data_IF_433484304431
#
_entry.id   IF_433484304431
#
_cell.length_a   1.000
_cell.length_b   1.000
_cell.length_c   1.000
_cell.angle_alpha   90.00
_cell.angle_beta   90.00
_cell.angle_gamma   90.00
#
_symmetry.space_group_name_H-M   'P 1'
#
loop_
_entity.id
_entity.type
_entity.pdbx_description
1 polymer ?
#
# COMPACT_ATOMS: atom_id res chain seq x y z
N UNK A 1 -14.33 1.99 -21.76
CA UNK A 1 -12.64 2.61 -20.48
C UNK A 1 -11.94 2.72 -21.45
N UNK A 2 -11.74 4.11 -21.29
CA UNK A 2 -10.28 4.75 -22.16
C UNK A 2 -8.79 4.34 -21.49
N UNK A 3 -7.99 3.69 -21.64
CA UNK A 3 -6.78 3.65 -21.32
C UNK A 3 -5.97 4.80 -21.89
N UNK A 4 -5.39 5.25 -20.42
CA UNK A 4 -4.73 6.77 -20.46
C UNK A 4 -3.37 5.94 -20.50
N UNK A 5 -2.71 6.11 -21.52
CA UNK A 5 -1.17 5.87 -21.78
C UNK A 5 -0.33 6.95 -21.19
N UNK A 6 0.17 6.29 -19.98
CA UNK A 6 1.04 7.51 -19.15
C UNK A 6 2.27 7.45 -19.76
N UNK A 7 3.16 8.58 -20.40
CA UNK A 7 4.36 9.00 -20.78
C UNK A 7 5.18 8.65 -19.47
N UNK A 8 5.96 7.89 -19.63
CA UNK A 8 7.36 7.70 -18.75
C UNK A 8 8.62 8.72 -19.41
N UNK A 9 8.68 9.49 -18.52
CA UNK A 9 9.95 10.37 -18.39
C UNK A 9 11.47 9.66 -17.62
N UNK A 10 12.53 9.72 -18.83
CA UNK A 10 13.54 9.37 -18.43
C UNK A 10 14.63 10.35 -17.31
N UNK A 11 14.66 10.03 -15.69
CA UNK A 11 15.44 10.89 -15.49
C UNK A 11 16.42 9.43 -14.58
N UNK A 12 17.74 10.10 -14.75
CA UNK A 12 18.82 9.34 -14.12
C UNK A 12 18.49 8.21 -12.86
N UNK A 13 18.65 6.84 -12.64
CA UNK A 13 18.61 6.06 -11.34
C UNK A 13 17.87 5.12 -11.87
N UNK A 14 17.09 4.45 -12.74
CA UNK A 14 16.74 3.08 -13.46
C UNK A 14 17.53 2.56 -14.01
N UNK A 15 18.04 1.37 -13.42
CA UNK A 15 18.70 0.12 -14.02
C UNK A 15 16.97 -0.53 -14.37
N UNK A 16 16.34 0.52 -15.15
CA UNK A 16 15.29 0.07 -16.09
C UNK A 16 15.63 -1.52 -17.31
N UNK A 17 15.71 -2.73 -16.67
CA UNK A 17 16.13 -3.54 -17.52
C UNK A 17 14.88 -4.09 -17.96
N UNK A 18 14.89 -4.57 -19.01
CA UNK A 18 13.84 -5.27 -19.65
C UNK A 18 12.82 -6.25 -18.74
N UNK A 19 13.92 -7.08 -18.19
CA UNK A 19 13.43 -7.81 -16.82
C UNK A 19 12.82 -7.08 -16.10
N UNK A 20 13.24 -5.96 -15.43
CA UNK A 20 12.15 -5.21 -13.88
C UNK A 20 11.21 -4.83 -14.92
N UNK A 21 11.03 -4.28 -16.11
CA UNK A 21 9.97 -4.25 -16.23
C UNK A 21 8.73 -5.29 -17.08
N UNK A 22 9.08 -6.49 -17.67
CA UNK A 22 8.29 -7.15 -17.92
C UNK A 22 7.85 -8.04 -16.19
N UNK A 23 8.36 -7.95 -14.97
CA UNK A 23 8.28 -8.04 -13.89
C UNK A 23 7.39 -7.34 -13.42
N UNK A 24 7.37 -6.21 -13.21
CA UNK A 24 6.10 -5.14 -13.00
C UNK A 24 5.27 -5.17 -14.07
N UNK A 25 4.93 -5.38 -15.41
CA UNK A 25 3.99 -5.95 -16.47
C UNK A 25 3.33 -6.81 -15.57
N UNK A 26 3.73 -7.53 -14.78
CA UNK A 26 2.84 -8.83 -14.20
C UNK A 26 2.09 -8.24 -12.63
N UNK A 27 2.43 -6.93 -12.16
CA UNK A 27 1.52 -6.44 -11.28
C UNK A 27 0.34 -6.13 -11.22
N UNK A 28 -0.30 -6.76 -10.97
CA UNK A 28 -2.29 -5.90 -11.18
C UNK A 28 -2.39 -4.85 -10.50
N UNK A 29 -1.78 -4.62 -9.02
CA UNK A 29 -1.77 -3.39 -7.76
C UNK A 29 -1.50 -2.25 -7.96
N UNK A 30 0.10 -3.05 -7.98
CA UNK A 30 1.40 -2.12 -8.12
C UNK A 30 1.76 -1.84 -9.17
N UNK A 31 2.18 -0.52 -9.18
CA UNK A 31 2.75 0.32 -10.04
C UNK A 31 3.87 0.87 -9.59
N UNK A 32 4.60 1.58 -10.69
CA UNK A 32 5.77 2.75 -10.30
C UNK A 32 5.33 3.55 -10.66
N UNK A 33 5.37 4.75 -9.45
CA UNK A 33 5.27 6.20 -9.44
C UNK A 33 6.49 6.72 -9.68
N UNK A 34 6.90 8.07 -10.46
CA UNK A 34 8.00 8.43 -11.41
C UNK A 34 8.31 9.53 -10.27
N UNK A 35 9.57 9.99 -10.38
CA UNK A 35 9.50 11.25 -9.61
C UNK A 35 9.09 12.28 -10.09
N UNK A 36 8.79 13.13 -9.06
CA UNK A 36 8.45 14.60 -9.72
C UNK A 36 9.29 15.62 -9.97
N UNK A 37 10.48 15.62 -10.22
CA UNK A 37 11.77 16.06 -10.52
C UNK A 37 11.87 17.76 -9.65
N UNK A 38 12.02 17.93 -8.85
CA UNK A 38 12.19 19.16 -8.03
C UNK A 38 13.46 18.68 -7.19
N UNK A 39 13.55 17.79 -6.53
CA UNK A 39 14.69 17.46 -5.27
C UNK A 39 15.32 16.42 -5.34
N UNK A 40 16.82 16.04 -4.82
CA UNK A 40 18.19 15.15 -5.36
C UNK A 40 17.18 13.81 -4.20
N UNK A 41 16.26 13.97 -3.95
CA UNK A 41 15.87 13.18 -2.86
C UNK A 41 14.10 12.09 -3.80
N UNK A 42 14.16 13.05 -4.68
CA UNK A 42 12.77 12.08 -5.66
C UNK A 42 13.07 10.49 -6.48
N UNK A 43 12.73 9.96 -5.95
CA UNK A 43 12.84 8.55 -6.29
C UNK A 43 11.61 7.71 -7.10
N UNK A 44 11.90 6.90 -6.90
CA UNK A 44 10.83 6.13 -7.65
C UNK A 44 10.08 5.44 -6.68
N UNK A 45 9.18 5.15 -6.55
CA UNK A 45 7.65 4.55 -5.80
C UNK A 45 7.34 3.61 -6.02
N UNK A 46 7.26 2.30 -5.54
CA UNK A 46 6.00 1.13 -5.94
C UNK A 46 5.11 0.95 -5.12
N UNK A 47 3.84 1.86 -5.86
CA UNK A 47 2.86 2.06 -5.03
C UNK A 47 1.69 0.92 -5.31
N UNK A 48 0.82 0.68 -4.21
CA UNK A 48 -0.20 0.05 -4.59
C UNK A 48 -1.06 0.72 -4.07
N UNK A 49 -1.91 1.37 -4.93
CA UNK A 49 -3.93 2.31 -4.28
C UNK A 49 -4.92 1.69 -4.39
N UNK A 50 -5.31 0.75 -3.58
CA UNK A 50 -6.25 -0.30 -3.33
C UNK A 50 -7.94 0.29 -2.82
N UNK A 51 -9.10 0.63 -3.54
CA UNK A 51 -9.82 1.00 -3.18
C UNK A 51 -10.98 -0.05 -2.51
N UNK A 52 -11.67 0.11 -1.74
CA UNK A 52 -12.48 -0.43 -1.20
C UNK A 52 -14.16 0.12 -0.54
N UNK A 53 -15.35 -0.80 -0.52
CA UNK A 53 -16.55 -0.19 -0.85
C UNK A 53 -17.02 -0.18 0.82
N UNK A 54 -16.52 -1.07 1.76
CA UNK A 54 -17.00 -0.73 3.36
C UNK A 54 -16.00 -1.34 3.91
N UNK A 55 -16.05 -0.96 5.40
CA UNK A 55 -15.46 -1.08 6.65
C UNK A 55 -15.32 -2.75 6.79
N UNK A 56 -15.55 -3.51 6.33
CA UNK A 56 -15.69 -5.18 6.57
C UNK A 56 -15.05 -5.12 5.37
N UNK A 57 -14.96 -4.63 3.93
CA UNK A 57 -13.89 -4.95 3.10
C UNK A 57 -12.12 -4.27 3.42
N UNK A 58 -12.32 -3.40 4.37
CA UNK A 58 -10.81 -3.20 4.40
C UNK A 58 -10.54 -3.91 5.53
N UNK A 59 -11.55 -4.10 6.56
CA UNK A 59 -10.75 -5.14 7.90
C UNK A 59 -10.19 -5.94 6.73
N UNK A 60 -11.19 -6.71 6.02
CA UNK A 60 -10.30 -8.05 5.53
C UNK A 60 -8.98 -8.34 4.72
N UNK A 61 -8.99 -6.80 4.24
CA UNK A 61 -7.79 -6.70 3.60
C UNK A 61 -7.15 -6.36 4.36
N UNK A 62 -6.98 -5.55 5.68
CA UNK A 62 -5.88 -5.43 6.68
C UNK A 62 -4.90 -6.96 6.99
N UNK A 63 -6.32 -7.90 7.37
CA UNK A 63 -5.79 -9.20 7.81
C UNK A 63 -5.52 -9.84 6.61
N UNK A 64 -5.22 -9.87 5.61
CA UNK A 64 -4.62 -10.46 4.24
C UNK A 64 -3.30 -9.88 3.94
N UNK A 65 -3.52 -8.71 4.51
CA UNK A 65 -2.11 -7.89 4.37
C UNK A 65 -1.01 -8.32 5.55
N UNK A 66 -1.74 -8.94 6.69
CA UNK A 66 -1.26 -9.39 7.76
C UNK A 66 -0.57 -8.09 8.81
N UNK A 67 -1.56 -7.16 8.19
CA UNK A 67 -1.40 -6.02 9.28
C UNK A 67 -1.76 -5.57 10.64
N UNK A 68 -0.98 -5.32 11.61
CA UNK A 68 -1.13 -5.06 13.12
C UNK A 68 -1.88 -3.88 12.73
N UNK A 69 -3.46 -3.98 13.59
CA UNK A 69 -4.41 -2.86 13.36
C UNK A 69 -4.80 -3.04 14.50
N UNK A 70 -5.85 -2.24 15.36
CA UNK A 70 -6.67 -2.07 16.52
C UNK A 70 -7.76 -1.41 16.47
N UNK A 71 -8.91 -1.46 16.71
CA UNK A 71 -10.54 -1.14 16.70
C UNK A 71 -10.52 -0.45 18.14
N UNK A 72 -11.09 0.89 18.01
CA UNK A 72 -11.44 1.34 19.48
C UNK A 72 -12.74 2.22 19.01
N UNK A 73 -13.60 2.08 20.35
CA UNK A 73 -14.90 3.08 20.56
C UNK A 73 -14.26 4.29 20.28
N UNK A 74 -13.31 4.84 20.90
CA UNK A 74 -12.81 5.95 21.42
C UNK A 74 -12.03 6.35 20.40
N UNK A 75 -12.03 7.91 20.21
CA UNK A 75 -10.93 8.42 19.12
C UNK A 75 -9.39 8.23 19.46
N UNK A 76 -8.35 8.01 19.18
CA UNK A 76 -7.59 7.93 20.00
C UNK A 76 -6.82 8.79 20.32
N UNK A 77 -6.02 9.47 21.45
CA UNK A 77 -5.00 10.48 21.50
C UNK A 77 -3.60 10.38 20.99
N UNK A 78 -3.33 11.74 20.55
CA UNK A 78 -1.68 11.33 19.68
C UNK A 78 -0.61 10.41 20.13
N UNK A 79 -0.79 10.51 21.84
CA UNK A 79 0.17 9.35 22.54
C UNK A 79 0.11 8.10 21.78
N UNK A 80 -1.46 7.49 21.63
CA UNK A 80 -2.04 6.04 21.70
C UNK A 80 -1.75 6.17 20.11
N UNK A 81 -2.05 7.07 19.46
CA UNK A 81 -1.72 7.12 17.45
C UNK A 81 0.02 6.55 17.37
N UNK A 82 0.80 7.80 18.26
CA UNK A 82 2.24 7.68 18.45
C UNK A 82 2.93 6.02 18.20
N UNK A 83 1.78 4.71 19.13
CA UNK A 83 2.47 4.07 19.02
C UNK A 83 2.16 2.83 17.59
N UNK A 84 1.18 3.48 17.01
CA UNK A 84 1.34 2.92 15.67
C UNK A 84 2.04 3.32 14.65
N UNK A 85 2.89 4.23 15.03
CA UNK A 85 4.04 4.27 13.70
C UNK A 85 3.12 5.74 12.68
N UNK A 86 2.52 6.35 13.09
CA UNK A 86 2.31 7.32 11.56
C UNK A 86 1.05 7.24 10.83
N UNK A 87 0.76 6.32 10.95
CA UNK A 87 -0.85 5.83 10.03
C UNK A 87 -1.87 6.96 10.86
N UNK A 88 -2.46 7.72 10.47
CA UNK A 88 -3.75 8.63 10.75
C UNK A 88 -4.74 7.38 11.33
N UNK A 89 -5.70 7.57 12.85
CA UNK A 89 -6.85 6.77 12.69
C UNK A 89 -7.87 7.00 11.80
N UNK A 90 -8.46 5.96 11.43
CA UNK A 90 -9.49 6.16 10.41
C UNK A 90 -10.63 5.72 11.05
N UNK A 91 -11.54 6.74 11.29
CA UNK A 91 -13.24 6.68 11.09
C UNK A 91 -14.08 5.28 10.27
N UNK A 92 -14.38 4.21 11.05
CA UNK A 92 -14.65 2.85 10.53
C UNK A 92 -16.51 2.76 10.71
N UNK A 93 -16.79 2.49 10.02
CA UNK A 93 -18.70 2.06 9.96
C UNK A 93 -18.92 0.42 10.03
N UNK A 94 -18.73 0.38 11.26
CA UNK A 94 -18.73 -1.91 11.47
C UNK A 94 -20.15 -1.84 12.24
N UNK A 95 -21.44 -2.41 11.50
CA UNK A 95 -22.55 -2.85 11.88
C UNK A 95 -23.23 -2.02 12.35
N UNK A 96 -23.16 -0.78 11.93
CA UNK A 96 -24.10 0.62 12.32
C UNK A 96 -23.32 1.57 13.27
N UNK A 97 -22.18 0.91 13.76
CA UNK A 97 -21.56 1.49 14.87
C UNK A 97 -20.31 1.84 14.11
N UNK A 98 -19.95 3.26 14.80
CA UNK A 98 -18.60 4.23 14.93
C UNK A 98 -17.37 3.48 15.56
N UNK A 99 -16.62 3.27 14.65
CA UNK A 99 -15.37 2.82 15.19
C UNK A 99 -13.93 3.83 14.84
N UNK A 100 -12.96 3.38 15.83
CA UNK A 100 -11.88 4.25 15.13
C UNK A 100 -11.04 2.91 14.82
N UNK A 101 -10.20 2.83 14.10
CA UNK A 101 -9.11 2.14 13.21
C UNK A 101 -7.83 2.48 13.66
N UNK A 102 -6.68 2.18 14.29
CA UNK A 102 -5.70 2.30 14.45
C UNK A 102 -5.16 1.23 13.71
N UNK A 103 -4.06 1.28 12.50
CA UNK A 103 -3.59 0.48 11.64
C UNK A 103 -1.31 1.14 12.10
N UNK A 104 -0.90 0.06 12.53
CA UNK A 104 0.92 0.00 11.89
C UNK A 104 0.92 0.41 11.04
N UNK A 105 1.71 0.77 10.32
CA UNK A 105 2.58 1.16 9.25
C UNK A 105 3.44 -0.11 8.67
N UNK A 106 3.66 -1.12 9.38
CA UNK A 106 4.50 -1.76 9.32
C UNK A 106 3.64 -3.44 9.72
N UNK A 107 3.78 -4.55 8.82
CA UNK A 107 3.07 -5.37 9.33
C UNK A 107 4.22 -6.31 10.40
N UNK A 108 3.36 -6.83 11.78
CA UNK A 108 4.64 -6.75 12.69
C UNK A 108 5.63 -8.04 12.37
N UNK A 109 5.47 -9.02 11.21
CA UNK A 109 6.37 -10.17 11.34
C UNK A 109 6.92 -10.93 10.16
N UNK A 110 7.11 -10.33 8.86
CA UNK A 110 7.58 -11.03 7.66
C UNK A 110 8.44 -10.51 6.63
N UNK A 111 7.99 -9.51 5.96
CA UNK A 111 9.39 -8.69 5.28
C UNK A 111 8.90 -7.13 5.30
N UNK A 112 10.17 -6.53 5.51
CA UNK A 112 9.46 -4.75 5.71
C UNK A 112 9.84 -4.06 4.44
N UNK A 113 9.47 -5.06 3.29
CA UNK A 113 9.84 -4.36 1.98
C UNK A 113 8.25 -3.62 1.49
N UNK A 114 6.99 -4.14 1.74
CA UNK A 114 5.98 -3.50 2.09
C UNK A 114 5.35 -2.84 3.23
N UNK A 115 5.04 -1.70 3.30
CA UNK A 115 4.52 -1.04 4.27
C UNK A 115 2.69 0.14 4.08
N UNK A 116 2.24 -0.12 4.64
CA UNK A 116 0.72 0.58 4.89
C UNK A 116 1.18 2.29 5.02
N UNK A 117 1.04 2.60 3.72
CA UNK A 117 1.61 4.26 3.94
C UNK A 117 0.64 4.74 5.13
N UNK A 118 -0.83 5.05 4.28
CA UNK A 118 -2.09 5.01 5.02
C UNK A 118 -3.50 4.87 4.32
N UNK A 119 -4.20 4.77 5.42
CA UNK A 119 -5.69 4.50 5.34
C UNK A 119 -6.48 5.24 5.11
N UNK A 120 -7.53 5.75 4.62
CA UNK A 120 -8.65 6.82 4.14
C UNK A 120 -9.92 5.95 4.43
N UNK A 121 -11.05 6.46 4.58
CA UNK A 121 -12.30 6.04 4.04
C UNK A 121 -12.57 5.19 3.05
N UNK A 122 -11.87 4.95 1.88
CA UNK A 122 -11.80 4.54 0.76
C UNK A 122 -10.99 3.98 -0.27
N UNK A 123 -9.50 4.08 0.94
CA UNK A 123 -8.42 4.14 0.20
C UNK A 123 -7.03 3.45 1.26
N UNK A 124 -6.58 2.63 0.64
CA UNK A 124 -5.50 1.63 1.63
C UNK A 124 -4.47 1.91 0.50
N UNK A 125 -3.01 2.88 0.90
CA UNK A 125 -1.78 2.83 0.09
C UNK A 125 -0.55 1.89 0.55
N UNK A 126 -0.24 1.26 -0.32
CA UNK A 126 0.79 0.03 -0.02
C UNK A 126 2.48 0.94 -0.53
N UNK A 127 3.17 1.01 0.03
CA UNK A 127 4.53 1.42 -0.98
C UNK A 127 5.27 -0.04 -1.01
N UNK A 128 6.00 -1.02 -1.50
CA UNK A 128 6.78 -1.52 -1.61
C UNK A 128 8.07 -1.55 -1.96
N UNK A 129 8.50 -0.58 -1.41
CA UNK A 129 10.08 -0.37 -1.85
C UNK A 129 11.01 0.20 -0.87
N UNK A 130 10.47 -0.12 0.66
CA UNK A 130 10.94 0.56 1.53
C UNK A 130 12.38 0.67 2.13
N UNK A 131 13.60 -0.23 1.58
CA UNK A 131 14.76 -0.65 1.28
C UNK A 131 14.89 1.14 0.82
N UNK A 132 14.90 1.39 0.06
CA UNK A 132 15.34 2.49 -0.64
C UNK A 132 13.93 3.63 -1.31
N UNK A 133 13.78 4.61 -0.75
CA UNK A 133 13.20 5.77 -1.42
C UNK A 133 13.49 6.20 -2.80
N UNK A 134 14.58 6.04 -3.29
CA UNK A 134 15.34 6.51 -4.45
C UNK A 134 15.57 5.11 -5.53
N UNK A 135 15.19 3.71 -5.53
CA UNK A 135 15.41 2.97 -5.99
C UNK A 135 14.55 1.56 -5.83
N UNK A 136 13.58 1.00 -6.99
CA UNK A 136 12.90 -0.29 -6.90
C UNK A 136 13.55 -1.21 -7.69
N UNK A 137 14.06 -2.45 -6.60
CA UNK A 137 14.59 -3.47 -6.91
C UNK A 137 13.74 -4.63 -7.89
N UNK A 138 14.81 -5.70 -8.24
CA UNK A 138 13.56 -7.16 -8.51
C UNK A 138 12.98 -7.29 -7.46
N UNK A 139 13.89 -7.37 -6.28
CA UNK A 139 13.30 -7.93 -5.25
C UNK A 139 11.97 -7.54 -4.30
N UNK A 140 11.91 -6.14 -4.62
CA UNK A 140 10.63 -5.24 -4.05
C UNK A 140 9.34 -5.94 -4.74
N UNK A 141 9.29 -5.94 -6.71
CA UNK A 141 8.14 -6.36 -7.30
C UNK A 141 8.22 -7.66 -7.27
N UNK A 142 8.66 -8.55 -6.49
CA UNK A 142 8.27 -9.99 -6.41
C UNK A 142 8.00 -10.28 -5.14
N UNK A 143 8.18 -9.48 -4.18
CA UNK A 143 7.59 -9.25 -3.24
C UNK A 143 5.93 -8.54 -3.67
N UNK A 144 5.97 -7.90 -4.47
CA UNK A 144 4.12 -7.30 -4.86
C UNK A 144 3.79 -8.13 -5.52
N UNK A 145 4.49 -9.17 -6.06
CA UNK A 145 3.65 -9.95 -7.21
C UNK A 145 2.90 -11.06 -6.19
N UNK A 146 3.17 -11.34 -4.66
CA UNK A 146 2.77 -12.20 -4.02
C UNK A 146 1.99 -11.43 -3.56
N UNK A 147 1.93 -9.97 -2.46
CA UNK A 147 0.55 -9.53 -2.33
C UNK A 147 -0.39 -9.56 -3.55
N UNK A 148 -0.02 -9.15 -4.73
CA UNK A 148 -0.86 -9.01 -5.37
C UNK A 148 -2.40 -10.13 -5.86
N UNK A 149 -0.96 -11.36 -5.36
CA UNK A 149 -1.74 -12.85 -5.71
C UNK A 149 -2.89 -12.85 -4.53
N UNK A 150 -2.22 -12.48 -3.36
CA UNK A 150 -3.20 -12.00 -2.02
C UNK A 150 -4.67 -11.69 -1.96
N UNK A 151 -4.32 -10.43 -2.91
CA UNK A 151 -5.13 -9.27 -3.13
C UNK A 151 -6.24 -9.98 -3.95
N UNK A 152 -5.71 -10.77 -5.17
CA UNK A 152 -6.86 -11.52 -6.13
C UNK A 152 -7.44 -12.08 -5.39
N UNK A 153 -6.95 -13.20 -4.31
CA UNK A 153 -7.89 -13.62 -3.70
C UNK A 153 -9.44 -13.47 -3.13
N UNK A 154 -9.32 -12.20 -3.23
CA UNK A 154 -10.68 -11.12 -2.28
C UNK A 154 -11.52 -10.98 -3.24
N UNK A 155 -11.06 -10.77 -4.91
CA UNK A 155 -12.26 -10.51 -5.47
C UNK A 155 -12.58 -11.99 -5.84
N UNK A 156 -12.72 -13.40 -5.35
CA UNK A 156 -13.57 -14.41 -5.62
C UNK A 156 -14.12 -14.59 -4.05
N UNK A 157 -14.00 -13.95 -3.21
CA UNK A 157 -15.19 -14.47 -2.09
C UNK A 157 -16.16 -13.32 -2.45
N UNK A 158 -17.43 -14.25 -2.39
CA UNK A 158 -18.78 -13.47 -2.37
C UNK A 158 -18.96 -12.91 -1.16
N UNK A 159 -19.23 -11.38 -1.05
CA UNK A 159 -19.94 -10.65 -0.15
C UNK A 159 -21.10 -11.04 0.37
#
# INVERSE_FOLDING_TARGET
>A
MKHSSKKIGYGAGLEYSSELREKLDQCRYFYLKSPRGGHFNDGYELIADIVYENSSQLLTMLDILEADYSLSATKPSIAENDKYCYCRPVEISLDKETQWLLVRHFPTNKDPSIYINYVTDELIRLIGNQSSWYKVTLYDIEVALQYDTKLEALKKVPQ
#
